data_IF_690415511360
#
_entry.id   IF_690415511360
#
_cell.length_a   1.000
_cell.length_b   1.000
_cell.length_c   1.000
_cell.angle_alpha   90.00
_cell.angle_beta   90.00
_cell.angle_gamma   90.00
#
_symmetry.space_group_name_H-M   'P 1'
#
loop_
_entity.id
_entity.type
_entity.pdbx_description
1 polymer ?
#
# COMPACT_ATOMS: atom_id res chain seq x y z
N UNK A 1 -0.18 -27.94 1.50
CA UNK A 1 -1.36 -27.40 1.22
C UNK A 1 -2.07 -26.65 2.60
N UNK A 2 -1.82 -25.93 3.76
CA UNK A 2 -2.60 -25.56 4.83
C UNK A 2 -2.67 -24.00 4.79
N UNK A 3 -3.56 -23.66 4.89
CA UNK A 3 -4.28 -22.38 5.47
C UNK A 3 -3.62 -21.02 5.69
N UNK A 4 -3.95 -19.74 4.94
CA UNK A 4 -3.69 -18.76 5.68
C UNK A 4 -4.62 -18.01 6.69
N UNK A 5 -3.17 -18.11 7.41
CA UNK A 5 -2.94 -17.54 8.74
C UNK A 5 -3.46 -15.96 9.02
N UNK A 6 -3.81 -15.54 8.02
CA UNK A 6 -4.13 -13.71 7.59
C UNK A 6 -5.28 -13.59 8.27
N UNK A 7 -5.60 -12.92 9.47
CA UNK A 7 -6.80 -12.55 10.62
C UNK A 7 -7.04 -10.92 10.42
N UNK A 8 -7.77 -10.77 10.39
CA UNK A 8 -8.53 -8.88 10.39
C UNK A 8 -8.64 -8.59 11.39
N UNK A 9 -7.73 -7.49 11.86
CA UNK A 9 -7.73 -6.66 13.09
C UNK A 9 -8.28 -5.60 13.06
N UNK A 10 -9.18 -4.57 13.96
CA UNK A 10 -8.88 -3.28 13.89
C UNK A 10 -7.57 -2.93 14.47
N UNK A 11 -7.68 -1.37 14.35
CA UNK A 11 -6.67 -0.64 14.47
C UNK A 11 -6.39 -0.71 15.99
N UNK A 12 -7.39 -0.67 17.12
CA UNK A 12 -7.84 -0.54 18.63
C UNK A 12 -7.34 -2.26 19.28
N UNK A 13 -8.20 -3.23 18.45
CA UNK A 13 -7.58 -4.28 18.98
C UNK A 13 -5.98 -4.89 18.29
N UNK A 14 -5.78 -4.19 17.36
CA UNK A 14 -3.55 -4.15 17.36
C UNK A 14 -3.13 -3.47 18.05
N UNK A 15 -3.67 -2.45 19.35
CA UNK A 15 -3.01 -2.35 19.94
C UNK A 15 -2.84 -2.46 21.14
N UNK A 16 -4.27 -3.14 21.39
CA UNK A 16 -4.51 -3.73 22.66
C UNK A 16 -3.81 -5.33 22.80
N UNK A 17 -3.44 -5.58 21.60
CA UNK A 17 -1.92 -6.85 21.19
C UNK A 17 -1.29 -6.56 22.21
N UNK A 18 -0.93 -7.47 23.05
CA UNK A 18 0.60 -7.61 23.45
C UNK A 18 1.49 -8.32 22.93
N UNK A 19 2.37 -7.72 22.10
CA UNK A 19 3.51 -8.19 21.43
C UNK A 19 3.96 -10.03 21.93
N UNK A 20 4.21 -10.88 21.29
CA UNK A 20 4.59 -12.36 21.65
C UNK A 20 6.12 -12.12 21.50
N UNK A 21 6.79 -11.28 21.21
CA UNK A 21 8.47 -10.83 20.91
C UNK A 21 8.61 -10.18 22.44
N UNK A 22 10.29 -11.01 22.79
CA UNK A 22 10.91 -10.46 23.70
C UNK A 22 11.68 -9.62 22.63
N UNK A 23 11.28 -8.63 23.13
CA UNK A 23 11.80 -7.50 22.47
C UNK A 23 13.55 -6.78 23.10
N UNK A 24 13.29 -7.36 24.20
CA UNK A 24 14.36 -7.14 25.32
C UNK A 24 15.58 -8.28 25.43
N UNK A 25 15.51 -9.24 24.62
CA UNK A 25 16.45 -10.02 24.28
C UNK A 25 17.15 -10.03 22.38
N UNK A 26 15.87 -9.82 22.19
CA UNK A 26 16.16 -9.11 20.43
C UNK A 26 16.78 -7.84 20.51
N UNK A 27 17.42 -7.02 21.43
CA UNK A 27 17.54 -5.51 20.87
C UNK A 27 19.32 -6.34 21.62
N UNK A 28 19.49 -6.88 22.59
CA UNK A 28 20.50 -7.44 23.34
C UNK A 28 21.65 -8.50 22.53
N UNK A 29 20.88 -9.20 21.61
CA UNK A 29 21.39 -9.98 20.22
C UNK A 29 22.47 -9.50 19.36
N UNK A 30 23.33 -9.80 19.21
CA UNK A 30 24.41 -9.69 18.09
C UNK A 30 23.42 -9.56 16.86
N UNK A 31 24.01 -8.72 15.90
CA UNK A 31 23.23 -8.78 14.30
C UNK A 31 23.74 -10.27 13.85
N UNK A 32 22.64 -10.33 13.32
CA UNK A 32 22.03 -12.07 12.59
C UNK A 32 23.59 -11.82 11.63
N UNK A 33 24.31 -12.78 11.52
CA UNK A 33 25.59 -13.22 10.49
C UNK A 33 25.27 -14.07 9.95
N UNK A 34 23.98 -15.05 9.91
CA UNK A 34 24.05 -16.44 9.58
C UNK A 34 23.72 -16.03 7.47
N UNK A 35 23.52 -17.40 7.32
CA UNK A 35 23.14 -17.22 5.72
C UNK A 35 22.00 -17.19 5.52
N UNK A 36 21.98 -15.43 4.22
CA UNK A 36 20.33 -15.45 3.78
C UNK A 36 19.54 -16.90 3.26
N UNK A 37 18.82 -16.73 4.06
CA UNK A 37 17.27 -17.63 3.75
C UNK A 37 16.81 -17.35 2.51
N UNK A 38 16.57 -16.87 1.50
CA UNK A 38 16.58 -16.16 -0.18
C UNK A 38 17.42 -15.47 -0.64
N UNK A 39 18.04 -15.19 -1.85
CA UNK A 39 18.81 -14.88 -2.52
C UNK A 39 17.99 -13.68 -3.23
N UNK A 40 18.50 -11.87 -2.53
CA UNK A 40 17.77 -11.54 -2.76
C UNK A 40 18.54 -10.46 -3.77
N UNK A 41 17.81 -10.03 -5.24
CA UNK A 41 18.58 -9.59 -6.26
C UNK A 41 17.94 -8.10 -6.16
N UNK A 42 18.55 -7.28 -5.58
CA UNK A 42 18.62 -6.44 -5.42
C UNK A 42 18.67 -5.33 -6.55
N UNK A 43 19.09 -5.76 -7.60
CA UNK A 43 18.90 -4.94 -9.06
C UNK A 43 17.97 -5.08 -9.33
N UNK A 44 16.53 -5.59 -9.52
CA UNK A 44 15.29 -5.35 -9.45
C UNK A 44 14.62 -4.68 -8.63
N UNK A 45 15.31 -4.54 -7.78
CA UNK A 45 14.61 -3.60 -6.53
C UNK A 45 14.31 -2.19 -7.46
N UNK A 46 12.83 -1.70 -7.78
CA UNK A 46 12.41 -0.78 -8.01
C UNK A 46 11.73 -0.11 -6.58
N UNK A 47 12.67 1.34 -6.64
CA UNK A 47 12.00 2.29 -5.08
C UNK A 47 10.66 2.57 -5.45
N UNK A 48 9.57 2.45 -5.46
CA UNK A 48 8.04 2.81 -5.41
C UNK A 48 7.95 4.09 -4.21
N UNK A 49 8.73 5.15 -4.91
CA UNK A 49 9.16 6.20 -4.90
C UNK A 49 7.75 6.90 -5.74
N UNK A 50 6.39 6.86 -5.35
CA UNK A 50 5.09 7.95 -6.06
C UNK A 50 5.84 9.12 -6.58
N UNK A 51 5.77 9.32 -8.04
CA UNK A 51 6.01 10.94 -7.87
C UNK A 51 4.93 11.78 -7.20
N UNK A 52 5.08 12.69 -6.58
CA UNK A 52 3.93 14.00 -5.97
C UNK A 52 3.56 13.81 -7.31
N UNK A 53 1.96 14.03 -6.82
CA UNK A 53 0.83 14.25 -7.23
C UNK A 53 0.68 16.07 -8.06
N UNK A 54 0.61 16.33 -8.94
CA UNK A 54 0.60 17.92 -9.69
C UNK A 54 -0.91 18.12 -8.89
N UNK A 55 -1.07 18.82 -8.02
CA UNK A 55 -2.68 20.21 -7.68
C UNK A 55 -2.97 20.60 -8.61
N UNK A 56 -3.95 20.31 -9.81
CA UNK A 56 -4.76 20.53 -10.57
C UNK A 56 -6.07 21.17 -10.35
N UNK A 57 -6.64 22.67 -10.93
CA UNK A 57 -8.03 22.99 -11.03
C UNK A 57 -8.72 22.13 -11.96
N UNK A 58 -9.28 21.63 -12.17
CA UNK A 58 -10.79 20.74 -13.27
C UNK A 58 -11.80 20.80 -13.28
N UNK A 59 -12.71 20.91 -14.13
CA UNK A 59 -14.13 21.00 -14.18
C UNK A 59 -14.13 19.60 -14.30
N UNK A 60 -15.54 19.10 -13.41
CA UNK A 60 -15.93 17.45 -13.63
C UNK A 60 -17.64 17.64 -13.58
N UNK A 61 -18.18 17.29 -13.87
CA UNK A 61 -19.81 17.05 -14.03
C UNK A 61 -20.04 16.93 -12.81
N UNK A 62 -21.30 17.60 -11.86
CA UNK A 62 -21.77 17.49 -10.71
C UNK A 62 -22.00 15.99 -10.32
N UNK A 63 -22.55 14.86 -11.35
CA UNK A 63 -23.21 13.74 -10.96
C UNK A 63 -21.66 12.92 -11.00
N UNK A 64 -20.63 13.11 -11.51
CA UNK A 64 -19.33 12.13 -11.80
C UNK A 64 -18.66 12.74 -10.45
N UNK A 65 -18.83 13.70 -9.77
CA UNK A 65 -18.18 14.21 -8.49
C UNK A 65 -18.90 13.75 -7.18
N UNK A 66 -20.16 13.78 -7.61
CA UNK A 66 -21.14 13.32 -6.24
C UNK A 66 -20.83 11.38 -5.89
N UNK A 67 -20.77 11.11 -7.72
CA UNK A 67 -20.44 9.70 -7.44
C UNK A 67 -18.94 9.22 -6.21
N UNK A 68 -18.33 9.86 -6.89
CA UNK A 68 -16.73 10.01 -5.84
C UNK A 68 -16.79 10.01 -4.47
N UNK A 69 -17.46 11.47 -4.13
CA UNK A 69 -17.74 11.33 -2.89
C UNK A 69 -18.12 10.64 -2.01
N UNK A 70 -19.79 10.34 -2.43
CA UNK A 70 -20.59 9.03 -1.80
C UNK A 70 -19.57 7.66 -0.94
N UNK A 71 -18.37 7.70 -1.52
CA UNK A 71 -17.60 6.87 -1.50
C UNK A 71 -16.82 7.15 -0.02
N UNK A 72 -16.84 8.24 0.45
CA UNK A 72 -16.48 8.88 1.86
C UNK A 72 -14.79 9.32 1.80
N UNK A 73 -14.09 8.95 2.57
CA UNK A 73 -12.67 9.79 2.77
C UNK A 73 -11.83 9.04 1.65
N UNK A 74 -10.95 9.81 1.08
CA UNK A 74 -9.92 9.09 -0.23
C UNK A 74 -10.60 9.44 -1.42
N UNK A 75 -11.89 9.96 -1.83
CA UNK A 75 -12.56 9.90 -2.99
C UNK A 75 -11.49 10.59 -4.07
N UNK A 76 -10.89 11.64 -4.10
CA UNK A 76 -9.87 11.85 -4.91
C UNK A 76 -8.67 10.37 -5.36
N UNK A 77 -8.53 10.12 -4.83
CA UNK A 77 -7.38 9.00 -4.54
C UNK A 77 -8.34 7.63 -6.19
N UNK A 78 -9.48 7.40 -5.37
CA UNK A 78 -9.89 6.79 -6.08
C UNK A 78 -9.97 7.15 -7.52
N UNK A 79 -10.43 8.29 -7.49
CA UNK A 79 -10.85 9.02 -9.07
C UNK A 79 -9.47 8.92 -9.87
N UNK A 80 -8.43 9.44 -9.35
CA UNK A 80 -6.98 8.92 -9.49
C UNK A 80 -7.25 8.10 -9.86
N UNK A 81 -7.49 7.16 -9.34
CA UNK A 81 -6.78 5.84 -9.95
C UNK A 81 -7.95 4.99 -10.93
N UNK A 82 -9.12 5.63 -11.36
CA UNK A 82 -9.76 5.42 -12.31
C UNK A 82 -8.85 5.52 -13.85
N UNK A 83 -8.79 7.44 -13.34
CA UNK A 83 -8.03 8.19 -14.35
C UNK A 83 -6.50 7.27 -14.84
N UNK A 84 -5.99 7.24 -13.95
CA UNK A 84 -4.69 6.29 -14.87
C UNK A 84 -5.53 4.76 -15.19
N UNK A 85 -6.00 4.01 -14.73
CA UNK A 85 -6.02 2.83 -14.95
C UNK A 85 -6.82 3.20 -17.22
N UNK A 86 -7.35 4.56 -16.96
CA UNK A 86 -7.74 4.55 -18.57
C UNK A 86 -6.78 5.32 -19.00
N UNK A 87 -6.06 5.89 -18.84
CA UNK A 87 -4.70 5.97 -19.51
C UNK A 87 -3.69 5.10 -20.28
N UNK A 88 -3.40 4.15 -18.59
CA UNK A 88 -2.60 3.00 -18.99
C UNK A 88 -3.53 2.09 -20.42
N UNK A 89 -4.76 1.84 -20.14
CA UNK A 89 -5.60 1.43 -21.00
C UNK A 89 -5.30 1.79 -22.59
N UNK A 90 -5.31 2.85 -22.97
CA UNK A 90 -5.31 3.59 -24.10
C UNK A 90 -4.01 3.58 -24.54
N UNK A 91 -2.67 3.43 -23.65
CA UNK A 91 -1.38 3.52 -24.12
C UNK A 91 -1.02 1.90 -24.37
N UNK A 92 -1.48 0.86 -24.34
CA UNK A 92 -1.30 -0.41 -24.19
C UNK A 92 -2.16 -1.09 -25.23
N UNK A 93 -3.03 0.15 -26.04
CA UNK A 93 -3.92 -0.34 -27.61
C UNK A 93 -2.90 0.49 -28.54
N UNK A 94 -1.96 1.57 -27.97
CA UNK A 94 -1.27 2.44 -29.32
C UNK A 94 0.09 1.43 -29.60
#
# INVERSE_FOLDING_TARGET
MSKSDIRQYTLEQVRALKSETDWKALKDSPPYDGEQEFDVDWSKARIGLSEPKTAVSIRLDPDVLAYFKRQGKGYQTRMNAVLRAYMEAMEKKG
#
